data_IF_934601693159
#
_entry.id   IF_934601693159
#
_cell.length_a   1.000
_cell.length_b   1.000
_cell.length_c   1.000
_cell.angle_alpha   90.00
_cell.angle_beta   90.00
_cell.angle_gamma   90.00
#
_symmetry.space_group_name_H-M   'P 1'
#
loop_
_entity.id
_entity.type
_entity.pdbx_description
1 polymer ?
#
# COMPACT_ATOMS: atom_id res chain seq x y z
N UNK A 1 -10.00 2.04 -8.36
CA UNK A 1 -9.07 1.66 -7.76
C UNK A 1 -8.98 2.26 -6.14
N UNK A 2 -8.44 1.44 -5.26
CA UNK A 2 -9.26 1.91 -3.55
C UNK A 2 -7.78 1.46 -2.56
N UNK A 3 -7.87 2.57 -1.81
CA UNK A 3 -7.07 1.48 -0.62
C UNK A 3 -8.05 1.09 0.92
N UNK A 4 -7.78 0.66 1.70
CA UNK A 4 -8.14 0.43 3.25
C UNK A 4 -7.27 1.67 4.29
N UNK A 5 -7.99 2.21 5.30
CA UNK A 5 -6.96 2.45 6.11
C UNK A 5 -7.61 2.12 7.50
N UNK A 6 -6.86 1.34 8.51
CA UNK A 6 -7.00 1.18 9.66
C UNK A 6 -6.75 1.31 10.77
N UNK A 7 -7.51 1.66 11.46
CA UNK A 7 -6.39 3.39 12.19
C UNK A 7 -7.00 2.53 14.38
N UNK A 8 -6.36 2.45 14.94
CA UNK A 8 -6.56 1.39 15.88
C UNK A 8 -7.20 2.42 16.92
N UNK A 9 -8.30 1.67 17.63
CA UNK A 9 -8.91 3.19 18.65
C UNK A 9 -7.79 3.31 19.75
N UNK A 10 -7.84 4.61 19.88
CA UNK A 10 -7.07 4.85 21.19
C UNK A 10 -7.47 5.76 22.06
N UNK A 11 -7.23 5.72 23.38
CA UNK A 11 -8.31 6.44 24.55
C UNK A 11 -7.78 8.08 24.29
N UNK A 12 -8.68 9.10 24.46
CA UNK A 12 -8.68 10.80 24.24
C UNK A 12 -7.39 11.36 24.96
N UNK A 13 -6.61 10.38 25.99
CA UNK A 13 -5.81 10.86 26.74
C UNK A 13 -4.25 10.42 26.67
N UNK A 14 -4.25 9.40 25.38
CA UNK A 14 -3.28 9.24 24.76
C UNK A 14 -2.57 10.23 24.19
N UNK A 15 -0.81 10.45 24.17
CA UNK A 15 0.05 11.34 23.60
C UNK A 15 -0.47 11.30 21.43
N UNK A 16 -0.84 12.73 21.33
CA UNK A 16 -0.89 13.08 19.60
C UNK A 16 0.13 12.91 18.54
N UNK A 17 0.90 11.74 19.68
CA UNK A 17 2.21 11.27 18.77
C UNK A 17 1.36 10.82 17.17
N UNK A 18 2.28 10.83 16.28
CA UNK A 18 1.88 9.91 15.00
C UNK A 18 1.85 8.91 15.20
N UNK A 19 1.53 7.91 14.33
CA UNK A 19 1.86 6.57 14.37
C UNK A 19 2.48 6.32 13.38
N UNK A 20 3.53 5.41 13.13
CA UNK A 20 3.58 4.37 12.35
C UNK A 20 3.21 4.08 11.41
N UNK A 21 3.34 3.75 9.70
CA UNK A 21 2.20 3.24 8.92
C UNK A 21 2.70 1.68 8.11
N UNK A 22 1.92 0.68 8.10
CA UNK A 22 2.49 0.00 7.95
C UNK A 22 1.90 0.25 6.28
N UNK A 23 2.18 -0.36 5.62
CA UNK A 23 1.39 -0.58 3.73
C UNK A 23 1.66 -1.46 3.27
N UNK A 24 0.85 -2.10 2.69
CA UNK A 24 0.78 -3.84 2.92
C UNK A 24 0.52 -3.59 1.24
N UNK A 25 1.06 -4.75 0.51
CA UNK A 25 0.82 -4.77 -0.90
C UNK A 25 0.63 -6.69 -1.34
N UNK A 26 -0.61 -6.38 -1.53
CA UNK A 26 -0.92 -8.33 -1.48
C UNK A 26 -0.56 -8.74 -2.66
N UNK A 27 -0.32 -10.26 -2.54
CA UNK A 27 0.48 -11.05 -3.53
C UNK A 27 -0.86 -11.16 -5.07
N UNK A 28 -0.51 -12.71 -5.25
CA UNK A 28 -1.24 -13.45 -6.15
C UNK A 28 -0.71 -13.51 -7.69
N UNK A 29 0.49 -13.30 -7.60
CA UNK A 29 1.08 -13.64 -8.88
C UNK A 29 1.32 -12.26 -10.44
N UNK A 30 0.30 -11.15 -9.63
CA UNK A 30 -0.17 -10.26 -10.23
C UNK A 30 -1.17 -10.55 -11.41
N UNK A 31 -1.54 -11.67 -11.09
CA UNK A 31 -2.78 -11.71 -11.46
C UNK A 31 -4.39 -12.05 -10.83
N UNK A 32 -3.81 -12.16 -9.60
CA UNK A 32 -5.53 -12.02 -8.95
C UNK A 32 -5.05 -11.61 -7.45
N UNK A 33 -5.73 -11.42 -6.41
CA UNK A 33 -5.79 -11.18 -5.18
C UNK A 33 -6.36 -9.90 -4.61
N UNK A 34 -6.51 -9.38 -3.60
CA UNK A 34 -7.28 -7.98 -3.13
C UNK A 34 -6.57 -7.85 -1.98
N UNK A 35 -6.47 -6.77 -1.74
CA UNK A 35 -6.47 -5.92 -0.26
C UNK A 35 -7.05 -6.33 0.98
N UNK A 36 -7.78 -6.76 0.51
CA UNK A 36 -8.96 -6.92 1.87
C UNK A 36 -8.20 -8.65 2.29
N UNK A 37 -7.35 -9.45 1.47
CA UNK A 37 -7.10 -10.78 1.77
C UNK A 37 -6.69 -10.67 3.54
N UNK A 38 -5.90 -9.57 3.26
CA UNK A 38 -5.15 -9.44 5.04
C UNK A 38 -6.30 -8.40 5.75
N UNK A 39 -6.57 -8.91 6.41
CA UNK A 39 -7.38 -8.14 7.75
C UNK A 39 -6.53 -7.87 8.82
N UNK A 40 -6.97 -6.54 9.39
CA UNK A 40 -6.37 -5.86 10.19
C UNK A 40 -6.21 -6.49 11.66
N UNK A 41 -7.00 -7.21 11.52
CA UNK A 41 -7.67 -7.46 13.01
C UNK A 41 -6.24 -7.59 14.46
N UNK A 42 -5.43 -8.51 13.86
CA UNK A 42 -4.51 -8.14 15.31
C UNK A 42 -3.20 -7.04 14.72
N UNK A 43 -3.23 -6.16 14.27
CA UNK A 43 -2.59 -5.42 13.66
C UNK A 43 -3.22 -4.18 14.45
N UNK A 44 -4.73 -4.40 15.17
CA UNK A 44 -5.16 -2.88 15.86
C UNK A 44 -4.89 -3.32 17.38
N UNK A 45 -4.37 -4.39 17.77
CA UNK A 45 -4.09 -3.99 18.64
C UNK A 45 -2.60 -3.44 19.67
N UNK A 46 -2.00 -3.11 17.95
CA UNK A 46 -0.99 -2.17 18.35
C UNK A 46 -1.20 -0.73 18.02
N UNK A 47 -0.31 -0.01 18.28
CA UNK A 47 0.07 1.59 17.47
C UNK A 47 0.54 1.64 16.31
N UNK A 48 -0.28 1.08 16.15
CA UNK A 48 0.75 0.93 14.37
C UNK A 48 -1.09 1.47 13.24
N UNK A 49 -0.47 1.96 12.28
CA UNK A 49 -1.78 2.51 11.32
C UNK A 49 -1.13 1.47 10.02
N UNK A 50 -1.97 0.67 9.58
CA UNK A 50 -2.52 -0.44 8.32
C UNK A 50 -3.23 -0.12 7.32
N UNK A 51 -2.38 0.40 6.27
CA UNK A 51 -2.96 0.65 5.19
C UNK A 51 -2.96 -0.53 4.05
N UNK A 52 -4.06 -1.31 3.68
CA UNK A 52 -3.98 -2.21 2.09
C UNK A 52 -4.18 -1.28 1.12
N UNK A 53 -4.13 -1.97 -0.16
CA UNK A 53 -4.10 -1.66 -1.50
C UNK A 53 -4.96 -2.40 -2.43
N UNK A 54 -5.44 -2.30 -3.43
CA UNK A 54 -5.88 -3.10 -4.64
C UNK A 54 -5.00 -2.17 -5.58
N UNK A 55 -4.59 -2.57 -6.29
CA UNK A 55 -3.73 -2.50 -7.79
C UNK A 55 -4.34 -3.57 -9.03
N UNK A 56 -4.40 -3.02 -10.51
CA UNK A 56 -4.41 -3.56 -11.32
C UNK A 56 -3.73 -4.45 -11.68
N UNK A 57 -4.59 -5.95 -11.86
CA UNK A 57 -4.38 -7.14 -12.11
C UNK A 57 -4.25 -7.54 -13.76
N UNK A 58 -3.26 -8.73 -14.05
CA UNK A 58 -3.16 -9.52 -14.93
C UNK A 58 -3.07 -8.01 -16.15
N UNK A 59 -3.76 -9.10 -17.64
CA UNK A 59 -3.44 -8.19 -18.85
C UNK A 59 -3.99 -6.09 -18.09
N UNK A 60 -5.18 -5.98 -17.48
CA UNK A 60 -5.33 -4.79 -17.37
C UNK A 60 -4.31 -3.93 -16.27
N UNK A 61 -3.67 -4.73 -15.41
CA UNK A 61 -2.36 -4.30 -15.06
C UNK A 61 -0.82 -4.04 -15.96
N UNK A 62 -0.97 -5.11 -16.43
CA UNK A 62 0.65 -5.34 -16.85
C UNK A 62 0.89 -5.67 -18.68
N UNK A 63 -0.48 -5.90 -19.43
CA UNK A 63 0.19 -5.43 -20.52
C UNK A 63 0.72 -3.98 -20.85
N UNK A 64 1.77 -5.04 -22.20
CA UNK A 64 2.29 -3.81 -22.54
C UNK A 64 2.69 -3.88 -23.79
N UNK A 65 2.43 -2.72 -25.11
CA UNK A 65 2.86 -3.27 -26.16
C UNK A 65 4.37 -2.48 -26.40
N UNK A 66 4.62 -2.52 -25.64
CA UNK A 66 6.51 -2.16 -26.13
C UNK A 66 6.37 -1.27 -26.72
N UNK A 67 5.65 0.33 -26.49
CA UNK A 67 5.52 1.67 -27.60
C UNK A 67 4.89 2.59 -25.99
N UNK A 68 5.06 3.43 -26.78
CA UNK A 68 4.90 4.80 -25.41
C UNK A 68 3.57 5.10 -25.14
N UNK A 69 2.38 4.23 -25.73
CA UNK A 69 0.89 4.18 -25.38
C UNK A 69 0.78 3.69 -24.29
N UNK A 70 0.66 1.91 -24.60
CA UNK A 70 0.86 1.03 -23.55
C UNK A 70 2.23 0.29 -23.29
N UNK A 71 3.18 1.67 -22.32
CA UNK A 71 4.41 0.70 -22.07
C UNK A 71 4.54 -0.19 -20.87
N UNK A 72 3.62 -0.59 -20.30
CA UNK A 72 3.20 -1.51 -19.32
C UNK A 72 3.40 -0.96 -17.67
N UNK A 73 3.67 -1.88 -16.85
CA UNK A 73 3.55 -2.46 -15.18
C UNK A 73 2.43 -1.02 -14.72
N UNK A 74 1.44 -0.62 -15.05
CA UNK A 74 0.01 -0.13 -14.80
C UNK A 74 -0.20 -0.15 -13.52
N UNK A 75 -0.33 -1.94 -13.15
CA UNK A 75 -0.59 -2.15 -11.89
C UNK A 75 0.89 -1.75 -10.92
N UNK A 76 1.94 -1.17 -11.16
CA UNK A 76 3.20 -1.14 -10.27
C UNK A 76 2.75 0.56 -10.23
N UNK A 77 2.35 1.04 -11.19
CA UNK A 77 2.19 2.54 -11.33
C UNK A 77 0.69 2.89 -10.21
N UNK A 78 0.18 2.08 -9.79
CA UNK A 78 -1.63 2.22 -9.44
C UNK A 78 -0.62 2.04 -7.70
N UNK A 79 0.40 1.84 -7.69
CA UNK A 79 0.85 0.79 -6.28
C UNK A 79 1.59 2.08 -5.74
N UNK A 80 2.37 3.09 -6.90
CA UNK A 80 3.40 4.13 -6.83
C UNK A 80 2.19 5.58 -6.45
N UNK A 81 1.05 5.82 -7.08
CA UNK A 81 0.02 6.38 -6.97
C UNK A 81 -0.57 6.59 -5.10
N UNK A 82 -0.83 5.04 -4.65
CA UNK A 82 -1.14 4.74 -3.57
C UNK A 82 -0.32 5.35 -2.64
N UNK A 83 0.75 5.00 -2.92
CA UNK A 83 1.77 5.81 -1.63
C UNK A 83 2.32 6.90 -1.69
N UNK A 84 1.76 7.90 -2.89
CA UNK A 84 1.84 9.05 -2.73
C UNK A 84 0.79 9.66 -2.47
N UNK A 85 -0.81 8.78 -2.40
CA UNK A 85 -1.75 9.16 -1.67
C UNK A 85 -1.57 9.32 -0.05
N UNK A 86 -0.70 8.35 0.28
CA UNK A 86 -0.61 7.67 1.73
C UNK A 86 0.54 9.18 2.22
N UNK A 87 1.58 9.64 1.48
CA UNK A 87 2.10 10.67 1.84
C UNK A 87 1.66 11.77 2.00
N UNK A 88 1.11 11.87 1.45
CA UNK A 88 -0.02 13.16 0.98
C UNK A 88 -1.30 13.57 2.18
N UNK A 89 -1.47 12.32 2.18
CA UNK A 89 -3.09 12.21 3.05
C UNK A 89 -3.29 11.54 4.76
N UNK A 90 -2.01 10.82 4.72
CA UNK A 90 -2.13 9.77 5.98
C UNK A 90 -1.82 10.52 7.55
N UNK A 91 -1.02 11.27 7.52
CA UNK A 91 -1.64 12.51 8.70
C UNK A 91 -3.07 13.22 9.37
N UNK A 92 -3.52 13.15 8.28
CA UNK A 92 -5.31 13.31 8.77
C UNK A 92 -5.87 11.84 9.13
N UNK A 93 -5.44 11.14 9.05
CA UNK A 93 -5.65 9.56 9.68
C UNK A 93 -5.01 9.43 11.31
N UNK A 94 -3.97 10.15 11.70
CA UNK A 94 -2.73 10.03 12.65
C UNK A 94 -1.63 9.31 12.43
N UNK A 95 -1.43 9.31 11.14
CA UNK A 95 0.04 8.80 10.67
C UNK A 95 1.05 9.49 10.49
N UNK A 96 2.13 8.85 10.99
CA UNK A 96 3.25 9.67 10.37
C UNK A 96 3.82 9.81 8.98
N UNK A 97 3.85 10.37 8.06
CA UNK A 97 4.43 10.15 6.51
C UNK A 97 5.62 9.66 6.27
N UNK A 98 6.56 10.33 7.67
CA UNK A 98 7.84 10.06 7.63
C UNK A 98 8.00 8.70 7.97
N UNK A 99 7.03 7.10 8.65
CA UNK A 99 7.82 6.49 9.24
C UNK A 99 6.61 5.67 8.39
N UNK A 100 7.07 5.12 6.82
CA UNK A 100 6.16 4.17 6.36
C UNK A 100 6.92 2.99 5.84
N UNK A 101 6.61 1.69 6.61
CA UNK A 101 6.78 1.00 6.04
C UNK A 101 5.99 -0.13 5.16
N UNK A 102 6.91 -0.28 3.89
CA UNK A 102 6.44 -1.01 2.46
C UNK A 102 6.52 -2.68 3.34
N UNK A 103 5.10 -3.09 3.02
CA UNK A 103 5.27 -5.07 3.33
C UNK A 103 4.14 -5.68 2.03
N UNK A 104 4.84 -6.87 1.89
CA UNK A 104 4.27 -7.69 1.28
C UNK A 104 4.53 -9.04 1.03
N UNK A 105 3.89 -10.22 0.75
CA UNK A 105 4.63 -11.70 0.26
C UNK A 105 4.01 -11.83 -0.96
N UNK A 106 4.86 -12.41 -1.34
CA UNK A 106 5.07 -13.32 -2.90
C UNK A 106 4.99 -12.04 -3.84
N UNK A 107 4.12 -11.87 -4.93
CA UNK A 107 4.21 -10.52 -5.53
C UNK A 107 4.32 -9.34 -5.50
N UNK A 108 3.52 -9.22 -4.50
CA UNK A 108 3.38 -8.11 -2.98
C UNK A 108 4.98 -7.82 -2.40
N UNK A 109 5.82 -8.55 -2.32
CA UNK A 109 7.29 -8.95 -1.75
C UNK A 109 7.74 -8.52 -3.05
N UNK A 110 7.94 -8.96 -4.12
CA UNK A 110 8.43 -8.50 -5.33
C UNK A 110 8.21 -6.86 -5.88
N UNK A 111 6.97 -7.04 -5.39
CA UNK A 111 6.39 -5.27 -5.83
C UNK A 111 7.27 -3.97 -4.41
N UNK A 112 7.35 -4.72 -3.37
CA UNK A 112 8.09 -3.85 -2.37
C UNK A 112 9.95 -4.06 -2.98
N UNK A 113 10.08 -5.23 -3.41
CA UNK A 113 11.85 -4.20 -3.80
C UNK A 113 11.40 -3.79 -5.07
N UNK A 114 10.67 -3.91 -6.58
CA UNK A 114 10.70 -2.88 -7.30
C UNK A 114 10.18 -1.50 -6.63
N UNK A 115 9.69 -1.33 -5.64
CA UNK A 115 9.44 0.20 -4.98
C UNK A 115 11.05 0.98 -4.76
N UNK A 116 11.46 -0.50 -3.72
CA UNK A 116 12.79 0.22 -3.33
C UNK A 116 13.86 0.56 -4.61
N UNK A 117 13.92 -0.30 -6.04
CA UNK A 117 14.71 -0.05 -7.20
C UNK A 117 14.51 1.12 -8.38
N UNK A 118 12.98 1.70 -8.12
CA UNK A 118 12.63 2.61 -9.02
C UNK A 118 12.98 3.83 -8.30
N UNK A 119 13.71 4.32 -9.09
CA UNK A 119 13.84 5.95 -9.30
C UNK A 119 12.70 6.56 -9.66
N UNK A 120 11.61 7.36 -8.31
CA UNK A 120 10.57 7.55 -8.19
C UNK A 120 9.80 9.02 -8.90
#
# INVERSE_FOLDING_TARGET
>A
LYLNVYVPVREKTRSKTLLPVLFWIHGGAFQFGTGTLMGAKYLMDHDVIFVTINYRLGPLGFLSTEDEIIPGNMGLKDQNMALRWVSENIQRFGGDPKQVTLCGMSAGGASVHYHYLSRM
#
